data_IF_387444720194
#
_entry.id   IF_387444720194
#
_cell.length_a   1.000
_cell.length_b   1.000
_cell.length_c   1.000
_cell.angle_alpha   90.00
_cell.angle_beta   90.00
_cell.angle_gamma   90.00
#
_symmetry.space_group_name_H-M   'P 1'
#
loop_
_entity.id
_entity.type
_entity.pdbx_description
1 polymer ?
#
# COMPACT_ATOMS: atom_id res chain seq x y z
N UNK A 1 -8.50 -17.04 17.91
CA UNK A 1 -8.16 -15.79 16.93
C UNK A 1 -7.74 -14.65 17.49
N UNK A 2 -6.98 -13.71 17.03
CA UNK A 2 -6.37 -12.68 17.22
C UNK A 2 -6.38 -11.73 16.07
N UNK A 3 -6.33 -10.52 17.20
CA UNK A 3 -6.84 -9.08 15.59
C UNK A 3 -4.94 -8.35 15.54
N UNK A 4 -4.66 -8.14 14.55
CA UNK A 4 -3.35 -7.72 14.31
C UNK A 4 -3.56 -6.50 13.53
N UNK A 5 -3.49 -4.77 14.53
CA UNK A 5 -3.21 -3.52 13.24
C UNK A 5 -1.90 -2.93 13.50
N UNK A 6 -1.93 -2.79 12.06
CA UNK A 6 -0.14 -2.27 11.64
C UNK A 6 -0.29 -0.67 10.98
N UNK A 7 -0.34 0.35 11.61
CA UNK A 7 -0.38 1.35 11.32
C UNK A 7 0.44 1.81 10.00
N UNK A 8 0.22 3.43 9.13
CA UNK A 8 1.02 3.26 8.30
C UNK A 8 2.84 3.38 8.10
N UNK A 9 2.84 3.95 9.46
CA UNK A 9 4.57 3.77 9.74
C UNK A 9 5.24 2.52 10.01
N UNK A 10 4.18 1.40 9.98
CA UNK A 10 4.41 0.07 10.20
C UNK A 10 4.75 -0.60 8.69
N UNK A 11 4.12 -0.05 7.80
CA UNK A 11 3.92 -0.51 6.44
C UNK A 11 4.64 0.91 5.50
N UNK A 12 4.88 1.80 5.93
CA UNK A 12 5.80 2.52 4.83
C UNK A 12 6.35 2.54 3.85
N UNK A 13 7.61 1.17 4.37
CA UNK A 13 8.15 1.12 3.12
C UNK A 13 8.31 -1.10 2.71
N UNK A 14 9.34 -0.95 1.89
CA UNK A 14 9.10 -2.79 1.74
C UNK A 14 9.68 -3.03 3.07
N UNK A 15 10.71 -2.46 3.83
CA UNK A 15 11.70 -3.12 4.71
C UNK A 15 10.97 -3.36 5.75
N UNK A 16 9.70 -2.45 5.99
CA UNK A 16 8.77 -2.09 7.17
C UNK A 16 7.33 -3.45 7.05
N UNK A 17 7.51 -3.77 5.74
CA UNK A 17 6.13 -4.75 5.19
C UNK A 17 6.91 -6.23 5.28
N UNK A 18 7.84 -6.45 5.12
CA UNK A 18 8.42 -7.40 5.18
C UNK A 18 9.12 -7.70 7.11
N UNK A 19 8.84 -7.01 7.75
CA UNK A 19 9.11 -7.08 9.46
C UNK A 19 7.39 -7.52 9.78
N UNK A 20 6.24 -6.53 9.41
CA UNK A 20 5.25 -6.77 9.64
C UNK A 20 4.55 -8.48 9.49
N UNK A 21 5.27 -8.70 7.90
CA UNK A 21 4.82 -9.82 7.35
C UNK A 21 5.23 -11.03 7.95
N UNK A 22 6.98 -11.04 8.86
CA UNK A 22 7.47 -11.93 9.91
C UNK A 22 6.31 -11.70 11.01
N UNK A 23 6.17 -10.79 11.79
CA UNK A 23 5.16 -10.60 12.99
C UNK A 23 4.40 -11.78 12.70
N UNK A 24 3.48 -11.60 11.17
CA UNK A 24 2.29 -12.41 11.17
C UNK A 24 2.37 -13.77 11.14
N UNK A 25 3.54 -14.06 10.26
CA UNK A 25 4.10 -15.30 10.37
C UNK A 25 3.93 -16.29 11.22
N UNK A 26 4.68 -15.13 12.65
CA UNK A 26 4.85 -15.94 13.69
C UNK A 26 3.72 -16.41 14.68
N UNK A 27 2.24 -15.87 14.41
CA UNK A 27 1.40 -15.79 14.96
C UNK A 27 0.90 -16.56 14.23
N UNK A 28 0.73 -17.01 12.96
CA UNK A 28 -0.26 -18.06 12.09
C UNK A 28 -1.15 -18.72 12.72
N UNK A 29 -0.36 -19.56 13.32
CA UNK A 29 -1.46 -20.16 14.37
C UNK A 29 -2.35 -20.40 15.33
N UNK A 30 -2.76 -18.85 15.33
CA UNK A 30 -3.04 -18.19 15.96
C UNK A 30 -4.95 -17.27 15.60
N UNK A 31 -4.44 -18.01 14.28
CA UNK A 31 -5.80 -17.32 13.28
C UNK A 31 -5.97 -16.19 13.01
N UNK A 32 -4.67 -15.22 12.93
CA UNK A 32 -4.88 -13.84 13.07
C UNK A 32 -5.88 -12.93 11.89
N UNK A 33 -6.38 -11.94 12.43
CA UNK A 33 -7.34 -11.23 11.86
C UNK A 33 -6.52 -10.06 11.29
N UNK A 34 -5.70 -9.59 10.26
CA UNK A 34 -5.25 -8.46 9.91
C UNK A 34 -5.75 -7.43 9.45
N UNK A 35 -5.27 -6.24 10.07
CA UNK A 35 -6.28 -4.80 9.73
C UNK A 35 -4.50 -4.42 9.33
N UNK A 36 -4.29 -3.68 7.81
CA UNK A 36 -3.04 -3.12 7.10
C UNK A 36 -4.19 -1.16 7.11
N UNK A 37 -2.93 0.14 7.33
CA UNK A 37 -3.08 1.11 6.64
C UNK A 37 -2.72 1.01 5.74
N UNK A 38 -2.95 2.42 5.02
CA UNK A 38 -1.63 2.60 3.56
C UNK A 38 -0.66 2.45 3.54
N UNK A 39 0.57 2.57 3.00
CA UNK A 39 1.93 2.51 2.87
C UNK A 39 2.24 4.32 2.94
N UNK A 40 3.02 4.36 4.16
CA UNK A 40 3.51 5.72 4.06
C UNK A 40 2.71 7.17 4.21
N UNK A 41 2.99 7.68 2.80
CA UNK A 41 2.29 8.63 2.19
C UNK A 41 1.70 9.05 1.49
N UNK A 42 0.94 7.63 1.08
CA UNK A 42 -0.44 7.11 0.33
C UNK A 42 -1.42 8.23 0.64
N UNK A 43 -2.19 8.14 1.49
CA UNK A 43 -2.92 9.55 1.79
C UNK A 43 -2.95 10.25 1.59
N UNK A 44 -1.52 11.35 1.67
CA UNK A 44 -1.18 12.57 0.81
C UNK A 44 -1.46 12.49 -0.44
N UNK A 45 -0.80 11.52 -0.94
CA UNK A 45 -0.53 11.44 -2.65
C UNK A 45 -1.86 11.42 -2.99
N UNK A 46 -2.89 10.56 -2.62
CA UNK A 46 -4.23 10.52 -2.78
C UNK A 46 -5.27 11.66 -2.42
N UNK A 47 -4.84 12.96 -2.03
CA UNK A 47 -5.32 13.63 -1.68
C UNK A 47 -4.93 14.91 -2.79
N UNK A 48 -3.75 14.90 -2.57
CA UNK A 48 -3.26 15.76 -3.99
C UNK A 48 -3.57 15.52 -5.09
N UNK A 49 -3.67 14.29 -5.31
CA UNK A 49 -4.31 13.50 -6.63
C UNK A 49 -5.79 13.70 -6.67
N UNK A 50 -6.57 14.03 -5.88
CA UNK A 50 -7.87 14.39 -5.77
C UNK A 50 -8.00 15.98 -6.54
N UNK A 51 -7.06 16.62 -5.63
CA UNK A 51 -7.36 17.68 -5.70
C UNK A 51 -6.59 18.79 -7.10
N UNK A 52 -5.76 17.69 -7.93
CA UNK A 52 -5.73 18.37 -9.20
C UNK A 52 -6.60 17.16 -9.84
N UNK A 53 -7.24 16.40 -9.92
CA UNK A 53 -8.45 15.87 -10.54
C UNK A 53 -9.72 16.59 -10.50
N UNK A 54 -9.93 17.50 -9.29
CA UNK A 54 -11.27 18.92 -9.73
C UNK A 54 -11.03 19.78 -10.31
N UNK A 55 -9.26 19.79 -10.84
CA UNK A 55 -9.12 20.92 -11.60
C UNK A 55 -9.12 20.13 -13.41
N UNK A 56 -8.94 18.99 -13.38
CA UNK A 56 -8.97 18.32 -14.97
C UNK A 56 -8.04 17.71 -15.07
N UNK A 57 -6.94 17.68 -13.95
CA UNK A 57 -6.00 17.17 -14.12
C UNK A 57 -5.85 15.64 -13.45
N UNK A 58 -5.34 14.37 -14.14
CA UNK A 58 -5.53 13.17 -13.90
C UNK A 58 -3.88 13.06 -13.73
N UNK A 59 -3.55 12.94 -12.60
CA UNK A 59 -2.20 12.60 -12.20
C UNK A 59 -2.04 11.69 -10.34
N UNK A 60 -1.89 10.26 -11.11
CA UNK A 60 -1.60 9.09 -9.97
C UNK A 60 -0.13 8.83 -9.81
N UNK A 61 0.67 9.58 -10.29
CA UNK A 61 2.07 9.22 -10.85
C UNK A 61 2.63 8.67 -8.97
N UNK A 62 2.67 9.70 -8.13
CA UNK A 62 2.98 9.29 -6.99
C UNK A 62 2.90 8.25 -6.05
N UNK A 63 1.49 7.94 -5.97
CA UNK A 63 0.80 6.90 -5.81
C UNK A 63 1.09 5.33 -6.18
N UNK A 64 1.17 5.50 -7.92
CA UNK A 64 1.99 4.41 -8.55
C UNK A 64 3.79 4.36 -8.51
N UNK A 65 4.14 5.44 -8.06
CA UNK A 65 5.65 5.15 -8.31
C UNK A 65 6.07 4.52 -6.70
N UNK A 66 5.17 4.82 -5.84
CA UNK A 66 5.99 4.55 -4.46
C UNK A 66 5.60 2.71 -4.42
N UNK A 67 4.30 2.16 -5.10
CA UNK A 67 3.60 1.45 -5.08
C UNK A 67 4.35 0.15 -5.85
N UNK A 68 4.67 0.77 -7.09
CA UNK A 68 5.51 -0.16 -7.97
C UNK A 68 6.36 0.13 -7.88
N UNK A 69 7.78 0.56 -6.56
CA UNK A 69 8.84 0.97 -6.70
C UNK A 69 8.99 -0.07 -5.39
N UNK A 70 8.18 -0.16 -4.26
CA UNK A 70 8.12 -0.82 -2.83
C UNK A 70 7.47 -2.67 -3.46
N UNK A 71 6.79 -2.50 -4.64
CA UNK A 71 6.85 -4.10 -4.96
C UNK A 71 8.21 -4.47 -5.71
N UNK A 72 8.20 -3.79 -6.56
CA UNK A 72 9.45 -4.56 -6.76
C UNK A 72 10.90 -5.14 -5.69
N UNK A 73 10.67 -3.93 -4.54
CA UNK A 73 11.96 -4.01 -3.64
C UNK A 73 11.52 -5.77 -3.27
N UNK A 74 9.74 -5.56 -2.71
CA UNK A 74 9.33 -7.02 -2.39
C UNK A 74 9.35 -8.26 -3.25
N UNK A 75 9.80 -8.10 -4.16
CA UNK A 75 9.76 -9.41 -5.16
C UNK A 75 9.04 -9.31 -6.03
N UNK A 76 7.44 -8.84 -5.29
CA UNK A 76 6.18 -8.58 -6.29
C UNK A 76 6.12 -8.57 -7.18
N UNK A 77 5.47 -8.98 -8.20
CA UNK A 77 4.57 -9.17 -9.92
C UNK A 77 4.62 -7.66 -9.76
N UNK A 78 4.46 -7.23 -10.82
CA UNK A 78 3.59 -5.39 -11.01
C UNK A 78 2.34 -6.07 -11.34
N UNK A 79 2.25 -7.37 -11.60
CA UNK A 79 1.01 -6.93 -12.08
C UNK A 79 -0.60 -7.44 -11.14
N UNK A 80 0.51 -7.94 -10.06
CA UNK A 80 -0.48 -7.95 -8.95
C UNK A 80 -0.93 -6.45 -8.39
N UNK A 81 -0.48 -5.22 -8.77
CA UNK A 81 -0.87 -4.31 -7.98
C UNK A 81 -1.35 -3.56 -9.39
N UNK A 82 -0.88 -3.76 -10.77
CA UNK A 82 -1.27 -2.68 -12.17
C UNK A 82 -2.96 -2.29 -12.22
N UNK A 83 -3.66 -3.52 -12.20
CA UNK A 83 -5.15 -3.37 -12.67
C UNK A 83 -5.87 -2.28 -11.43
N UNK A 84 -5.29 -2.35 -10.21
CA UNK A 84 -5.43 -1.64 -9.10
C UNK A 84 -5.29 -0.02 -9.89
N UNK A 85 -3.83 0.14 -10.01
CA UNK A 85 -3.22 1.75 -9.91
C UNK A 85 -3.84 1.84 -11.38
N UNK A 86 -4.37 0.86 -12.56
CA UNK A 86 -5.41 1.50 -13.88
C UNK A 86 -6.63 1.79 -13.13
N UNK A 87 -7.49 1.34 -12.52
CA UNK A 87 -8.60 1.89 -11.77
C UNK A 87 -8.68 2.74 -11.13
N UNK A 88 -7.72 3.38 -10.36
CA UNK A 88 -7.74 4.72 -9.96
C UNK A 88 -7.44 5.55 -10.60
N UNK A 89 -6.87 5.18 -11.70
CA UNK A 89 -6.53 6.32 -12.82
C UNK A 89 -7.78 6.87 -13.29
N UNK A 90 -8.83 5.40 -13.61
CA UNK A 90 -10.17 5.88 -14.36
C UNK A 90 -11.22 6.60 -13.11
N UNK A 91 -10.81 6.36 -11.96
CA UNK A 91 -12.18 7.22 -11.35
C UNK A 91 -11.73 8.56 -11.16
#
# INVERSE_FOLDING_TARGET
>A
MIVMKFGGSSVANAERIKHVASIIKAYQDKRPVVVLSAMGDTTDHLLEAADKAVLGEVDVAGVAKLHEDTAAELGIKIETIQALLTELKQL
#
